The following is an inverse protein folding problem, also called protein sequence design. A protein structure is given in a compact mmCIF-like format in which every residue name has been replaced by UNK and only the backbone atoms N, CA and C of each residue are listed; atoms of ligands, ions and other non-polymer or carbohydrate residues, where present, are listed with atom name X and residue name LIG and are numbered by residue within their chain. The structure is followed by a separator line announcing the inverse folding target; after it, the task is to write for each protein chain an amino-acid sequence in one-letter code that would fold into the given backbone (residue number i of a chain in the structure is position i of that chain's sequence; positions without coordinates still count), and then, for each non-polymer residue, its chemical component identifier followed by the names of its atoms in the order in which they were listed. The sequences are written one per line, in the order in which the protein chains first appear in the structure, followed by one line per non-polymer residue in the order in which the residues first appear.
data_IF_145264077182
#
_entry.id   IF_145264077182
#
_cell.length_a   1.000
_cell.length_b   1.000
_cell.length_c   1.000
_cell.angle_alpha   90.00
_cell.angle_beta   90.00
_cell.angle_gamma   90.00
#
_symmetry.space_group_name_H-M   'P 1'
#
loop_
_entity.id
_entity.type
_entity.pdbx_description
1 polymer ?
#
# COMPACT_ATOMS: atom_id res chain seq x y z
N UNK A 1 0.53 -11.72 9.81
CA UNK A 1 0.22 -11.40 8.37
C UNK A 1 -1.06 -11.74 7.88
N UNK A 2 -1.82 -11.03 7.58
CA UNK A 2 -3.35 -10.76 6.85
C UNK A 2 -3.80 -11.19 5.53
N UNK A 3 -4.27 -12.55 5.31
CA UNK A 3 -4.96 -12.56 3.84
C UNK A 3 -5.72 -11.79 3.10
N UNK A 4 -5.39 -11.41 2.24
CA UNK A 4 -6.76 -10.22 2.06
C UNK A 4 -6.85 -10.30 0.38
N UNK A 5 -8.34 -10.00 -0.31
CA UNK A 5 -8.17 -10.19 -1.82
C UNK A 5 -8.46 -8.22 -2.06
N UNK A 6 -8.22 -7.95 -3.34
CA UNK A 6 -8.67 -7.15 -3.76
C UNK A 6 -9.59 -6.54 -4.44
N UNK A 7 -9.88 -5.46 -3.76
CA UNK A 7 -11.82 -4.93 -4.01
C UNK A 7 -11.27 -4.82 -5.84
N UNK A 8 -10.62 -4.46 -6.07
CA UNK A 8 -10.74 -4.11 -8.05
C UNK A 8 -10.55 -5.44 -9.01
N UNK A 9 -9.44 -6.41 -8.31
CA UNK A 9 -9.24 -7.15 -9.64
C UNK A 9 -9.46 -8.51 -8.64
N UNK A 10 -9.58 -9.08 -7.54
CA UNK A 10 -9.99 -9.83 -6.95
C UNK A 10 -8.81 -10.82 -6.37
N UNK A 11 -7.80 -10.19 -6.87
CA UNK A 11 -6.08 -11.09 -6.71
C UNK A 11 -6.19 -11.26 -5.40
N UNK A 12 -5.40 -12.29 -4.65
CA UNK A 12 -4.96 -12.70 -3.29
C UNK A 12 -3.75 -11.58 -2.91
N UNK A 13 -3.67 -11.28 -1.71
CA UNK A 13 -2.55 -10.29 -1.53
C UNK A 13 -2.64 -10.84 0.33
N UNK A 14 -1.10 -10.01 0.58
CA UNK A 14 -0.92 -9.77 1.97
C UNK A 14 -0.93 -8.63 2.59
N UNK A 15 -2.62 -8.64 3.36
CA UNK A 15 -2.55 -7.13 3.81
C UNK A 15 -3.12 -6.49 3.11
N UNK A 16 -4.70 -5.52 3.81
CA UNK A 16 -5.41 -4.97 3.13
C UNK A 16 -5.15 -3.74 2.61
N UNK A 17 -4.02 -2.78 3.32
CA UNK A 17 -3.81 -1.70 2.36
C UNK A 17 -2.41 -1.92 1.32
N UNK A 18 -1.44 -3.49 1.05
CA UNK A 18 -0.49 -3.20 0.37
C UNK A 18 -0.85 -3.27 -1.03
N UNK A 19 -0.14 -2.45 -1.59
CA UNK A 19 -0.57 -2.82 -3.29
C UNK A 19 -0.76 -3.85 -4.21
N UNK A 20 -1.77 -3.72 -4.71
CA UNK A 20 -2.13 -5.06 -5.49
C UNK A 20 -0.91 -5.38 -6.84
N UNK A 21 -0.31 -6.47 -6.51
CA UNK A 21 0.83 -6.97 -7.62
C UNK A 21 0.35 -7.12 -8.80
N UNK A 22 -1.39 -7.32 -8.97
CA UNK A 22 -1.63 -7.59 -10.27
C UNK A 22 -2.88 -6.26 -11.09
N UNK A 23 -2.78 -5.66 -10.50
CA UNK A 23 -3.77 -4.64 -11.19
C UNK A 23 -2.94 -3.08 -10.19
N UNK A 24 -1.90 -3.25 -9.66
CA UNK A 24 -0.95 -1.48 -9.30
C UNK A 24 -2.30 -1.16 -8.23
N UNK A 25 -3.34 -1.16 -7.59
CA UNK A 25 -4.33 -0.83 -6.92
C UNK A 25 -3.80 -0.57 -5.75
N UNK A 26 -3.78 0.37 -4.82
CA UNK A 26 -2.86 0.99 -3.85
C UNK A 26 -4.12 1.88 -2.73
N UNK A 27 -4.82 0.76 -1.95
CA UNK A 27 -5.80 1.45 -0.82
C UNK A 27 -5.21 2.29 0.16
N UNK A 28 -3.93 2.21 0.50
CA UNK A 28 -2.95 3.12 1.24
C UNK A 28 -2.48 4.68 0.52
N UNK A 29 -2.81 4.79 -0.62
CA UNK A 29 -2.44 5.67 -1.32
C UNK A 29 -2.92 7.02 -1.33
N UNK A 30 -2.16 8.21 -1.22
CA UNK A 30 -2.57 9.65 -0.65
C UNK A 30 -3.70 10.10 -1.61
N UNK A 31 -5.07 10.49 -0.61
CA UNK A 31 -6.03 11.14 -1.46
C UNK A 31 -7.38 9.53 -1.81
N UNK A 32 -6.88 8.99 -1.48
CA UNK A 32 -7.93 7.05 -1.42
C UNK A 32 -9.19 7.44 -0.44
N UNK A 33 -10.46 7.32 -1.41
CA UNK A 33 -11.66 7.57 -0.58
C UNK A 33 -11.56 6.21 0.59
N UNK A 34 -12.29 6.76 1.77
CA UNK A 34 -12.38 6.13 3.19
C UNK A 34 -13.20 4.79 2.59
N UNK A 35 -14.17 4.82 1.83
CA UNK A 35 -15.07 3.88 1.33
C UNK A 35 -14.21 2.54 0.86
N UNK A 36 -13.15 3.30 -0.20
CA UNK A 36 -12.58 2.22 -0.84
C UNK A 36 -11.93 1.20 0.40
N UNK A 37 -10.75 1.99 1.27
CA UNK A 37 -9.92 1.87 2.50
C UNK A 37 -11.37 0.18 3.31
N UNK A 38 -12.14 0.94 3.35
CA UNK A 38 -12.75 0.13 4.67
C UNK A 38 -13.71 -1.52 3.46
N UNK A 39 -13.44 -1.05 2.17
CA UNK A 39 -13.99 -2.59 1.49
C UNK A 39 -13.02 -3.10 1.24
N UNK A 40 -11.47 -2.78 1.25
CA UNK A 40 -10.31 -3.33 1.57
C UNK A 40 -9.92 -4.21 2.56
N UNK A 41 -10.44 -3.57 3.22
CA UNK A 41 -10.48 -4.72 4.85
C UNK A 41 -11.29 -5.09 5.18
N UNK A 42 -12.44 -5.04 4.82
CA UNK A 42 -13.44 -6.22 4.71
C UNK A 42 -13.07 -7.48 3.83
N UNK A 43 -12.42 -7.25 3.00
CA UNK A 43 -11.61 -8.16 1.92
C UNK A 43 -10.32 -9.20 2.64
N UNK A 44 -10.64 -8.98 4.40
CA UNK A 44 -9.92 -9.46 4.65
C UNK A 44 -10.07 -10.83 5.41
N UNK A 45 -9.20 -11.67 5.70
CA UNK A 45 -9.53 -13.06 6.39
C UNK A 45 -9.92 -12.92 7.88
N UNK A 46 -9.93 -11.38 8.68
CA UNK A 46 -10.27 -11.36 9.92
C UNK A 46 -11.74 -10.98 9.62
N UNK A 47 -11.99 -10.08 8.98
CA UNK A 47 -13.93 -10.04 8.32
C UNK A 47 -14.86 -11.07 8.20
N UNK A 48 -13.55 -12.39 7.05
CA UNK A 48 -14.81 -13.29 6.15
C UNK A 48 -13.28 -14.06 6.95
N UNK A 49 -13.45 -15.31 8.31
CA UNK A 49 -12.91 -16.19 8.59
C UNK A 49 -13.95 -17.29 8.17
N UNK A 50 -14.65 -17.70 7.61
CA UNK A 50 -15.02 -18.52 6.88
C UNK A 50 -14.48 -19.24 5.50
N UNK A 51 -13.27 -18.82 5.15
CA UNK A 51 -12.52 -19.32 3.82
C UNK A 51 -13.44 -18.46 2.79
N UNK A 52 -14.19 -17.94 2.60
CA UNK A 52 -15.47 -16.90 1.43
C UNK A 52 -14.28 -16.55 0.47
N UNK A 53 -12.87 -15.63 0.78
CA UNK A 53 -12.16 -15.33 0.35
C UNK A 53 -11.77 -14.93 -1.18
N UNK A 54 -11.63 -16.49 -1.39
CA UNK A 54 -11.35 -17.14 -2.52
C UNK A 54 -12.48 -16.54 -3.64
N UNK A 55 -13.82 -17.25 -3.26
CA UNK A 55 -14.97 -16.89 -3.68
C UNK A 55 -15.08 -15.52 -4.28
N UNK A 56 -15.31 -14.70 -3.18
CA UNK A 56 -15.53 -13.47 -3.41
C UNK A 56 -14.49 -13.34 -4.33
N UNK A 57 -13.06 -13.44 -4.51
CA UNK A 57 -11.84 -12.77 -4.96
C UNK A 57 -12.27 -13.41 -6.70
N UNK A 58 -13.13 -14.90 -6.34
CA UNK A 58 -13.84 -15.57 -7.79
C UNK A 58 -14.47 -14.48 -8.76
N UNK A 59 -15.13 -13.78 -7.69
CA UNK A 59 -16.74 -13.18 -8.03
C UNK A 59 -16.45 -11.85 -8.56
N UNK A 60 -15.80 -11.16 -8.04
CA UNK A 60 -14.35 -9.72 -8.54
C UNK A 60 -13.96 -10.07 -9.98
N UNK A 61 -13.29 -11.26 -9.51
CA UNK A 61 -12.37 -11.64 -11.56
C UNK A 61 -13.45 -11.13 -12.30
N UNK A 62 -14.79 -12.00 -12.02
CA UNK A 62 -15.53 -12.16 -12.95
C UNK A 62 -16.62 -11.01 -13.27
N UNK A 63 -16.44 -10.09 -12.59
CA UNK A 63 -17.12 -8.59 -12.28
C UNK A 63 -18.36 -9.05 -11.70
N UNK A 64 -18.64 -9.93 -11.44
CA UNK A 64 -20.04 -10.01 -10.04
C UNK A 64 -20.08 -8.80 -9.37
N UNK A 65 -20.74 -8.18 -9.20
CA UNK A 65 -21.21 -7.78 -7.66
C UNK A 65 -21.14 -8.33 -6.64
N UNK A 66 -20.28 -7.75 -5.90
CA UNK A 66 -19.96 -8.11 -4.31
C UNK A 66 -20.85 -7.44 -3.08
N UNK A 67 -21.53 -8.13 -2.21
CA UNK A 67 -22.33 -7.00 -1.39
C UNK A 67 -21.90 -7.16 0.00
N UNK A 68 -21.78 -6.21 0.51
CA UNK A 68 -20.99 -5.66 1.82
C UNK A 68 -22.21 -5.76 2.53
N UNK A 69 -22.19 -5.76 4.14
CA UNK A 69 -22.81 -5.28 5.06
C UNK A 69 -22.67 -3.55 4.87
N UNK A 70 -23.54 -3.11 4.85
CA UNK A 70 -23.75 -1.56 4.79
C UNK A 70 -23.90 -0.76 6.05
N UNK A 71 -24.00 -1.50 7.15
CA UNK A 71 -23.84 -0.70 8.78
C UNK A 71 -22.03 -1.26 9.29
N UNK A 72 -21.73 -2.41 8.70
CA UNK A 72 -20.24 -3.07 9.09
C UNK A 72 -19.42 -1.83 8.29
N UNK A 73 -19.50 -1.24 6.96
CA UNK A 73 -18.48 -0.84 5.70
C UNK A 73 -18.96 0.42 6.33
N UNK A 74 -20.01 1.06 6.73
CA UNK A 74 -19.95 2.88 7.31
C UNK A 74 -19.40 2.75 8.81
N UNK A 75 -19.60 1.88 9.56
CA UNK A 75 -18.81 1.78 10.69
C UNK A 75 -17.16 2.17 10.39
N UNK A 76 -16.44 0.78 9.83
CA UNK A 76 -15.43 1.19 9.40
C UNK A 76 -14.76 2.36 8.62
N UNK A 77 -15.51 2.75 7.77
CA UNK A 77 -15.08 4.07 6.59
C UNK A 77 -15.14 5.01 7.93
N UNK A 78 -15.93 5.04 9.05
CA UNK A 78 -16.17 6.39 10.37
C UNK A 78 -14.63 5.89 11.06
N UNK A 79 -14.49 5.03 11.41
CA UNK A 79 -13.46 4.08 12.29
C UNK A 79 -11.70 4.90 11.58
N UNK A 80 -11.91 4.37 9.97
CA UNK A 80 -10.25 4.77 9.48
C UNK A 80 -10.66 6.42 9.29
N UNK A 81 -11.56 7.26 9.21
CA UNK A 81 -11.58 8.95 9.47
C UNK A 81 -11.21 9.35 10.59
N UNK A 82 -11.33 8.67 11.57
CA UNK A 82 -11.26 9.03 12.93
C UNK A 82 -9.64 8.61 13.73
N UNK A 83 -8.91 7.61 12.67
CA UNK A 83 -8.00 7.08 13.05
C UNK A 83 -7.96 6.36 14.10
N UNK A 84 -9.17 5.42 14.45
CA UNK A 84 -8.79 4.91 15.67
C UNK A 84 -8.53 3.34 15.41
N UNK A 85 -8.12 3.02 13.78
CA UNK A 85 -7.28 2.04 13.42
C UNK A 85 -5.80 2.08 13.29
N UNK A 86 -5.33 1.11 13.80
CA UNK A 86 -3.39 1.20 14.26
C UNK A 86 -2.95 1.36 12.52
N UNK A 87 -2.59 2.47 12.30
CA UNK A 87 -1.19 2.63 10.92
C UNK A 87 -1.69 2.19 10.00
N UNK A 88 -2.40 2.68 9.27
CA UNK A 88 -2.24 2.70 7.55
C UNK A 88 -0.50 3.41 7.12
N UNK A 89 0.30 2.68 7.10
CA UNK A 89 1.75 2.88 7.00
C UNK A 89 1.60 3.36 5.83
N UNK A 90 1.65 4.76 6.05
CA UNK A 90 1.96 5.81 4.98
C UNK A 90 4.02 5.43 4.59
N UNK A 91 3.45 4.24 3.39
CA UNK A 91 4.48 4.10 2.78
C UNK A 91 5.42 5.24 1.97
N UNK A 92 5.76 6.42 2.68
CA UNK A 92 6.23 7.39 2.32
C UNK A 92 7.66 7.21 1.12
N UNK A 93 7.28 7.95 0.18
CA UNK A 93 8.18 7.54 -1.07
C UNK A 93 9.43 8.53 -0.62
N UNK A 94 9.48 8.81 0.59
CA UNK A 94 10.90 10.09 1.09
C UNK A 94 11.97 9.33 1.50
N UNK A 95 12.02 8.00 1.95
CA UNK A 95 13.24 7.64 2.58
C UNK A 95 13.89 6.94 0.76
N UNK A 96 13.03 6.47 0.12
CA UNK A 96 14.17 6.32 -1.33
C UNK A 96 15.15 7.84 -1.72
N UNK A 97 14.28 8.56 -2.01
CA UNK A 97 14.81 9.85 -2.77
C UNK A 97 15.79 11.02 -1.20
N UNK A 98 15.48 10.82 0.10
CA UNK A 98 16.96 10.97 0.58
C UNK A 98 17.78 9.94 0.55
N UNK A 99 17.78 8.56 0.97
CA UNK A 99 18.85 7.59 0.16
C UNK A 99 19.65 8.02 -0.92
N UNK A 100 19.21 8.60 -2.27
CA UNK A 100 19.71 8.70 -3.56
C UNK A 100 20.31 10.50 -3.45
N UNK A 101 19.80 11.45 -2.44
CA UNK A 101 20.21 12.80 -2.23
C UNK A 101 21.62 12.07 -1.73
N UNK A 102 22.02 11.32 -0.45
CA UNK A 102 23.24 11.28 -0.02
C UNK A 102 24.31 10.85 -1.16
N UNK A 103 23.71 9.68 -1.40
CA UNK A 103 24.57 9.37 -2.64
C UNK A 103 25.16 10.29 -3.54
N UNK A 104 24.27 11.14 -4.10
CA UNK A 104 25.14 11.84 -5.11
C UNK A 104 25.77 12.39 -4.07
N UNK A 105 25.54 13.30 -3.41
CA UNK A 105 26.54 14.31 -2.46
C UNK A 105 27.58 13.77 -2.38
N UNK A 106 28.09 12.17 -1.89
CA UNK A 106 28.99 11.68 -1.82
C UNK A 106 29.64 11.31 -3.06
N UNK A 107 29.04 11.04 -4.01
CA UNK A 107 29.90 11.46 -5.31
C UNK A 107 30.25 12.44 -5.79
N UNK A 108 29.51 13.56 -5.83
CA UNK A 108 30.30 14.74 -5.90
C UNK A 108 31.40 15.45 -5.53
N UNK A 109 31.51 14.98 -4.01
CA UNK A 109 31.97 15.04 -3.07
C UNK A 109 33.94 14.26 -3.38
N UNK A 110 33.73 13.07 -3.60
CA UNK A 110 34.73 11.99 -4.29
C UNK A 110 35.10 12.50 -5.85
N UNK A 111 34.36 12.48 -6.49
CA UNK A 111 34.65 13.35 -7.57
C UNK A 111 35.68 14.42 -7.43
N UNK A 112 35.07 15.63 -7.21
CA UNK A 112 36.04 16.86 -6.08
C UNK A 112 37.31 16.42 -5.59
N UNK A 113 37.00 15.31 -4.65
CA UNK A 113 38.57 15.41 -4.11
C UNK A 113 39.40 14.31 -5.12
N UNK A 114 38.84 13.36 -5.85
CA UNK A 114 40.06 13.30 -7.12
C UNK A 114 40.23 14.16 -8.06
N UNK A 115 39.25 15.30 -8.54
CA UNK A 115 39.93 16.45 -9.37
C UNK A 115 40.98 17.13 -8.49
N UNK A 116 40.75 17.61 -7.22
CA UNK A 116 41.51 17.97 -6.65
C UNK A 116 43.17 17.49 -6.38
N UNK A 117 42.60 15.94 -5.89
CA UNK A 117 44.45 15.37 -5.52
C UNK A 117 44.54 15.11 -6.91
N UNK A 118 44.33 15.41 -8.27
CA UNK A 118 45.16 14.95 -9.64
C UNK A 118 45.57 16.64 -9.94
N UNK A 119 44.86 17.83 -9.21
CA UNK A 119 45.73 18.97 -9.28
C UNK A 119 46.77 18.97 -8.37
N UNK A 120 46.80 18.46 -7.72
CA UNK A 120 47.47 18.64 -6.17
C UNK A 120 49.02 17.77 -6.22
N UNK A 121 49.37 17.05 -7.16
CA UNK A 121 50.39 15.94 -7.56
C UNK A 121 51.35 16.08 -8.44
N UNK A 122 52.74 15.81 -8.33
CA UNK A 122 53.41 15.78 -7.04
C UNK A 122 53.70 17.74 -6.97
#
# INVERSE_FOLDING_TARGET
MTLAVCVRCGNSKVGAFTPCAACGLDPAAHGTERELQARSLLLTERYLPGGELEELGRKIRKGEPVSYDAGLLAQITEDLRTQKLPIVSKSSPGCSVALWAVVGVLLVLAVGFLLMSRLRGP
#
